data_IF_659832079273
#
_entry.id   IF_659832079273
#
_cell.length_a   1.000
_cell.length_b   1.000
_cell.length_c   1.000
_cell.angle_alpha   90.00
_cell.angle_beta   90.00
_cell.angle_gamma   90.00
#
_symmetry.space_group_name_H-M   'P 1'
#
loop_
_entity.id
_entity.type
_entity.pdbx_description
1 polymer ?
#
# COMPACT_ATOMS: atom_id res chain seq x y z
N UNK A 1 15.06 -5.10 -34.03
CA UNK A 1 13.28 -4.23 -33.78
C UNK A 1 13.34 -4.02 -32.55
N UNK A 2 12.69 -2.43 -32.51
CA UNK A 2 12.95 -1.41 -31.25
C UNK A 2 11.62 -1.65 -30.69
N UNK A 3 12.37 -1.78 -29.07
CA UNK A 3 11.56 -2.18 -28.22
C UNK A 3 10.61 -1.16 -27.72
N UNK A 4 9.07 -0.72 -27.93
CA UNK A 4 8.14 0.04 -27.39
C UNK A 4 8.36 0.80 -26.50
N UNK A 5 9.21 2.13 -26.06
CA UNK A 5 9.58 2.78 -25.18
C UNK A 5 7.94 2.85 -23.97
N UNK A 6 7.96 2.37 -22.96
CA UNK A 6 7.25 2.26 -22.09
C UNK A 6 7.51 3.32 -21.42
N UNK A 7 6.86 4.77 -21.48
CA UNK A 7 6.94 5.94 -20.15
C UNK A 7 5.78 5.55 -19.29
N UNK A 8 6.06 5.34 -18.25
CA UNK A 8 4.98 5.39 -16.82
C UNK A 8 4.81 6.91 -16.53
N UNK A 9 3.43 7.60 -16.62
CA UNK A 9 3.28 8.51 -16.35
C UNK A 9 2.97 8.80 -14.56
N UNK A 10 4.35 10.07 -14.15
CA UNK A 10 4.67 10.24 -12.82
C UNK A 10 3.01 10.07 -11.73
N UNK A 11 2.58 11.13 -12.64
CA UNK A 11 0.98 11.70 -11.90
C UNK A 11 0.30 10.27 -11.54
N UNK A 12 0.32 9.21 -12.71
CA UNK A 12 -0.27 7.91 -12.15
C UNK A 12 0.16 6.98 -11.59
N UNK A 13 1.31 7.13 -11.55
CA UNK A 13 1.87 6.48 -10.10
C UNK A 13 1.90 6.59 -8.79
N UNK A 14 1.79 8.17 -8.60
CA UNK A 14 1.19 8.84 -7.65
C UNK A 14 -0.32 8.48 -7.47
N UNK A 15 -1.21 8.53 -7.78
CA UNK A 15 -2.03 7.99 -7.92
C UNK A 15 -2.47 6.51 -7.76
N UNK A 16 -1.63 5.65 -8.05
CA UNK A 16 -1.63 4.46 -7.71
C UNK A 16 -1.19 3.96 -5.89
N UNK A 17 0.29 5.28 -6.11
CA UNK A 17 0.60 4.93 -4.23
C UNK A 17 -0.80 5.34 -3.42
N UNK A 18 -1.25 6.29 -3.79
CA UNK A 18 -2.14 6.97 -2.90
C UNK A 18 -3.28 5.69 -3.06
N UNK A 19 -3.65 5.30 -3.94
CA UNK A 19 -4.73 3.75 -3.96
C UNK A 19 -4.30 2.80 -2.96
N UNK A 20 -3.10 2.43 -2.77
CA UNK A 20 -2.49 1.38 -2.12
C UNK A 20 -2.41 1.76 -0.41
N UNK A 21 -1.98 3.39 -0.49
CA UNK A 21 -2.19 3.97 0.99
C UNK A 21 -3.47 3.96 1.76
N UNK A 22 -4.82 4.51 1.03
CA UNK A 22 -6.46 4.21 1.44
C UNK A 22 -6.61 2.46 1.58
N UNK A 23 -6.26 1.88 0.40
CA UNK A 23 -6.44 0.43 0.62
C UNK A 23 -6.17 0.01 1.91
N UNK A 24 -4.88 0.25 2.68
CA UNK A 24 -4.39 -0.42 3.65
C UNK A 24 -4.68 0.17 5.22
N UNK A 25 -5.47 1.40 4.66
CA UNK A 25 -5.94 2.31 6.37
C UNK A 25 -7.56 1.40 6.12
N UNK A 26 -8.52 1.65 4.78
CA UNK A 26 -9.50 1.11 5.01
C UNK A 26 -9.45 -0.11 5.66
N UNK A 27 -8.84 -1.66 4.99
CA UNK A 27 -8.37 -2.71 5.92
C UNK A 27 -8.33 -2.56 7.32
N UNK A 28 -7.26 -1.77 7.65
CA UNK A 28 -6.92 -2.02 9.24
C UNK A 28 -8.13 -1.58 9.50
N UNK A 29 -9.03 -0.34 9.37
CA UNK A 29 -10.33 -0.26 9.57
C UNK A 29 -11.54 -1.16 9.84
N UNK A 30 -11.14 -1.66 8.96
CA UNK A 30 -12.62 -2.90 8.35
C UNK A 30 -12.23 -3.67 9.66
N UNK A 31 -11.03 -4.17 9.66
CA UNK A 31 -10.48 -5.39 11.03
C UNK A 31 -11.07 -4.99 11.98
N UNK A 32 -10.52 -3.40 12.56
CA UNK A 32 -10.41 -2.74 13.98
C UNK A 32 -12.07 -2.79 14.30
N UNK A 33 -12.91 -2.44 13.02
CA UNK A 33 -14.24 -2.43 13.29
C UNK A 33 -15.16 -3.57 13.51
N UNK A 34 -14.69 -4.94 12.70
CA UNK A 34 -14.98 -6.23 12.99
C UNK A 34 -14.63 -6.94 14.02
N UNK A 35 -13.37 -6.47 15.08
CA UNK A 35 -13.24 -7.30 16.42
C UNK A 35 -13.87 -7.25 17.09
N UNK A 36 -14.32 -5.86 17.27
CA UNK A 36 -15.82 -5.85 18.32
C UNK A 36 -16.80 -7.19 18.35
N UNK A 37 -17.29 -7.25 17.24
CA UNK A 37 -18.06 -8.22 16.92
C UNK A 37 -17.54 -9.99 16.96
N UNK A 38 -15.89 -9.85 17.12
CA UNK A 38 -15.57 -11.13 17.52
C UNK A 38 -15.11 -11.42 18.68
N UNK A 39 -15.00 -10.33 19.74
CA UNK A 39 -14.99 -10.79 21.13
C UNK A 39 -15.64 -11.76 21.97
N UNK A 40 -15.09 -12.93 22.51
CA UNK A 40 -16.07 -13.34 22.92
C UNK A 40 -15.35 -13.64 24.39
N UNK A 41 -16.56 -13.75 25.60
CA UNK A 41 -16.00 -14.02 26.75
C UNK A 41 -15.97 -15.26 27.21
N UNK A 42 -15.23 -16.09 28.09
CA UNK A 42 -14.76 -17.37 28.50
C UNK A 42 -16.21 -18.17 29.23
N UNK A 43 -17.20 -16.74 29.41
CA UNK A 43 -18.86 -17.52 29.59
C UNK A 43 -19.39 -17.90 28.41
N UNK A 44 -18.80 -17.48 27.25
CA UNK A 44 -20.39 -17.48 26.37
C UNK A 44 -20.25 -19.13 26.08
N UNK A 45 -19.44 -19.72 25.94
CA UNK A 45 -19.45 -21.35 25.87
C UNK A 45 -20.74 -21.79 26.84
N UNK A 46 -21.27 -21.09 27.79
CA UNK A 46 -21.96 -21.75 28.87
C UNK A 46 -21.40 -23.08 29.33
N UNK A 47 -22.06 -24.02 29.32
CA UNK A 47 -21.73 -25.41 29.82
C UNK A 47 -21.73 -26.28 29.00
N UNK A 48 -21.30 -26.10 27.74
CA UNK A 48 -20.94 -27.10 26.65
C UNK A 48 -19.43 -27.96 27.35
N UNK A 49 -19.99 -29.21 27.15
CA UNK A 49 -18.40 -29.69 27.37
C UNK A 49 -17.36 -29.50 26.82
N UNK A 50 -17.17 -28.82 25.91
CA UNK A 50 -15.74 -28.51 25.23
C UNK A 50 -15.64 -26.74 24.68
N UNK A 51 -16.37 -26.03 25.86
CA UNK A 51 -16.50 -24.78 25.48
C UNK A 51 -15.14 -24.37 25.98
N UNK A 52 -14.31 -24.26 26.40
CA UNK A 52 -12.49 -24.10 26.79
C UNK A 52 -12.04 -24.09 25.06
N UNK A 53 -12.31 -25.43 24.83
CA UNK A 53 -11.39 -25.62 23.62
C UNK A 53 -12.37 -24.89 22.73
N UNK A 54 -13.33 -24.28 22.32
CA UNK A 54 -14.04 -23.43 21.97
C UNK A 54 -13.27 -21.90 22.03
N UNK A 55 -13.58 -21.95 22.59
CA UNK A 55 -12.96 -20.14 23.12
C UNK A 55 -11.36 -20.14 22.70
N UNK A 56 -11.10 -21.25 23.25
CA UNK A 56 -9.45 -21.08 22.65
C UNK A 56 -8.83 -21.21 21.51
N UNK A 57 -9.65 -22.21 20.86
CA UNK A 57 -9.83 -21.98 18.85
C UNK A 57 -10.09 -20.92 18.43
N UNK A 58 -11.03 -20.22 18.59
CA UNK A 58 -12.06 -18.74 18.32
C UNK A 58 -10.62 -17.66 18.60
N UNK A 59 -10.30 -17.58 19.74
CA UNK A 59 -9.09 -16.36 20.23
C UNK A 59 -7.81 -16.90 19.42
N UNK A 60 -7.26 -18.08 19.21
CA UNK A 60 -6.29 -18.29 18.39
C UNK A 60 -6.22 -17.76 16.80
N UNK A 61 -7.88 -18.61 16.53
CA UNK A 61 -7.67 -18.13 14.94
C UNK A 61 -8.28 -16.46 15.13
N UNK A 62 -8.56 -15.68 15.34
CA UNK A 62 -8.79 -13.73 15.68
C UNK A 62 -7.59 -13.17 15.87
N UNK A 63 -6.45 -14.20 16.42
CA UNK A 63 -5.14 -13.77 16.54
C UNK A 63 -4.57 -13.76 15.60
N UNK A 64 -4.88 -15.03 14.60
CA UNK A 64 -3.82 -15.54 13.47
C UNK A 64 -4.64 -14.26 12.67
N UNK A 65 -5.67 -13.66 12.60
CA UNK A 65 -6.26 -12.77 11.74
C UNK A 65 -6.05 -12.02 11.75
N UNK A 66 -5.57 -11.44 13.04
CA UNK A 66 -5.22 -9.71 13.13
C UNK A 66 -3.33 -10.26 12.82
N UNK A 67 -2.43 -10.83 12.65
CA UNK A 67 -1.45 -10.81 12.32
C UNK A 67 -1.50 -10.65 10.79
N UNK A 68 -2.32 -11.27 10.26
CA UNK A 68 -2.49 -11.60 8.91
C UNK A 68 -3.24 -10.19 8.25
N UNK A 69 -3.96 -9.52 8.73
CA UNK A 69 -4.31 -8.10 8.13
C UNK A 69 -3.43 -7.05 8.41
N UNK A 70 -2.86 -7.42 9.43
CA UNK A 70 -1.34 -6.54 9.94
C UNK A 70 -0.34 -6.35 8.94
N UNK A 71 0.17 -7.68 8.24
CA UNK A 71 1.28 -8.02 7.36
C UNK A 71 0.63 -7.82 5.88
N UNK A 72 -0.57 -8.02 5.49
CA UNK A 72 -1.52 -7.31 4.09
C UNK A 72 -1.62 -5.79 4.18
N UNK A 73 -1.78 -4.87 5.48
CA UNK A 73 -1.57 -3.82 4.91
C UNK A 73 -0.29 -2.99 5.00
N UNK A 74 0.59 -3.61 6.03
CA UNK A 74 1.69 -3.44 6.05
C UNK A 74 2.74 -3.56 4.32
N UNK A 75 1.96 -4.44 3.94
CA UNK A 75 2.66 -4.96 2.17
C UNK A 75 2.04 -3.54 1.01
N UNK A 76 1.18 -3.56 1.74
CA UNK A 76 0.29 -2.02 0.85
C UNK A 76 0.65 -1.03 0.94
N UNK A 77 1.56 -0.65 2.45
CA UNK A 77 2.23 0.55 2.39
C UNK A 77 3.88 0.37 1.71
N UNK A 78 4.34 -0.55 1.83
CA UNK A 78 5.46 -0.80 1.34
C UNK A 78 5.77 -1.06 -0.27
N UNK A 79 4.25 -1.42 -0.37
CA UNK A 79 4.28 -1.18 -1.99
C UNK A 79 4.12 0.64 -2.50
N UNK A 80 2.91 1.26 -1.78
CA UNK A 80 2.79 2.77 -1.67
C UNK A 80 4.17 3.50 -2.00
N UNK A 81 5.59 3.05 -0.76
CA UNK A 81 6.62 3.13 -1.05
C UNK A 81 7.33 3.01 -1.89
N UNK A 82 7.96 2.21 -2.73
CA UNK A 82 7.81 1.89 -3.85
C UNK A 82 7.39 2.67 -4.79
N UNK A 83 6.43 2.66 -5.35
CA UNK A 83 5.65 3.48 -6.03
C UNK A 83 6.03 4.88 -5.98
N UNK A 84 5.89 5.29 -5.28
CA UNK A 84 6.18 7.19 -4.99
C UNK A 84 7.51 7.04 -5.39
N UNK A 85 8.72 6.19 -5.17
CA UNK A 85 10.21 6.31 -5.44
C UNK A 85 10.11 5.97 -6.92
N UNK A 86 9.54 5.20 -7.49
CA UNK A 86 9.60 5.65 -9.11
C UNK A 86 9.18 6.63 -9.67
N UNK A 87 7.72 6.83 -9.03
CA UNK A 87 6.95 8.42 -9.49
C UNK A 87 8.09 9.11 -9.72
N UNK A 88 8.61 9.77 -8.28
CA UNK A 88 9.51 10.89 -8.17
C UNK A 88 10.92 10.42 -9.32
N UNK A 89 11.97 9.09 -9.35
CA UNK A 89 12.16 8.96 -10.74
C UNK A 89 11.90 9.36 -11.71
N UNK A 90 11.00 9.23 -12.06
CA UNK A 90 10.46 10.13 -13.37
C UNK A 90 10.21 11.20 -13.70
N UNK A 91 9.82 11.88 -12.87
CA UNK A 91 9.85 13.24 -12.64
C UNK A 91 10.88 13.78 -12.62
N UNK A 92 12.37 13.77 -11.88
CA UNK A 92 13.44 13.90 -11.92
C UNK A 92 13.69 13.55 -13.25
N UNK A 93 13.19 12.56 -14.21
CA UNK A 93 14.51 12.44 -15.11
C UNK A 93 13.78 13.22 -16.05
N UNK A 94 12.70 13.41 -16.13
CA UNK A 94 11.88 14.51 -17.30
C UNK A 94 12.23 15.88 -16.67
N UNK A 95 12.29 16.59 -15.82
CA UNK A 95 12.34 17.72 -15.36
C UNK A 95 14.24 17.87 -15.97
N UNK A 96 15.24 16.91 -15.90
CA UNK A 96 16.64 16.74 -16.49
C UNK A 96 16.24 16.97 -17.84
N UNK A 97 15.71 15.86 -18.41
CA UNK A 97 15.22 16.33 -19.67
C UNK A 97 15.20 17.48 -20.44
N UNK A 98 14.39 18.22 -19.60
CA UNK A 98 13.57 19.62 -20.08
C UNK A 98 14.92 20.54 -19.92
N UNK A 99 15.95 20.81 -18.95
CA UNK A 99 16.86 21.19 -18.66
C UNK A 99 17.62 21.01 -19.65
N UNK A 100 18.01 19.82 -19.66
CA UNK A 100 19.11 19.75 -21.35
C UNK A 100 18.69 20.34 -22.22
N UNK A 101 17.25 20.10 -22.77
CA UNK A 101 16.29 20.57 -24.15
C UNK A 101 17.04 22.54 -24.04
N UNK A 102 16.44 22.58 -23.27
CA UNK A 102 16.23 24.12 -22.80
C UNK A 102 17.58 24.58 -22.88
N UNK A 103 18.58 24.29 -22.53
CA UNK A 103 20.22 24.32 -22.63
C UNK A 103 20.81 24.52 -24.08
N UNK A 104 20.58 22.94 -24.68
CA UNK A 104 20.81 23.34 -26.12
C UNK A 104 20.01 24.15 -26.86
N UNK A 105 18.90 24.42 -26.51
CA UNK A 105 18.53 25.52 -27.30
C UNK A 105 18.39 26.77 -27.11
N UNK A 106 18.97 27.60 -26.00
CA UNK A 106 19.71 28.52 -26.06
C UNK A 106 21.32 28.92 -26.15
N UNK A 107 21.77 27.70 -26.31
CA UNK A 107 23.27 27.20 -26.77
C UNK A 107 23.06 27.83 -28.43
N UNK A 108 22.29 26.81 -29.10
CA UNK A 108 21.72 27.01 -30.61
C UNK A 108 21.72 28.22 -31.22
N UNK A 109 20.69 29.36 -30.07
CA UNK A 109 20.62 30.80 -29.85
C UNK A 109 21.00 32.09 -29.88
N UNK A 110 22.96 31.36 -29.32
CA UNK A 110 23.47 32.26 -29.03
C UNK A 110 23.19 33.27 -27.62
N UNK A 111 22.04 32.95 -26.41
CA UNK A 111 21.58 33.38 -25.98
C UNK A 111 22.35 32.37 -23.99
N UNK A 112 23.40 33.62 -23.68
CA UNK A 112 23.74 33.16 -22.57
C UNK A 112 23.38 33.34 -21.26
#
# INVERSE_FOLDING_TARGET
MAVPEVRADPAELARLAEQLLRSSQQLTEAWQAAQAALQLESTDAGNTSHGDDLIRGHQTTTGAADVAFGRLAAVLEGDNDRVLRVAFAYQQADERAAAEFIRLVLDRLGIH
#
